data_IF_590975593952
#
_entry.id   IF_590975593952
#
_cell.length_a   1.000
_cell.length_b   1.000
_cell.length_c   1.000
_cell.angle_alpha   90.00
_cell.angle_beta   90.00
_cell.angle_gamma   90.00
#
_symmetry.space_group_name_H-M   'P 1'
#
loop_
_entity.id
_entity.type
_entity.pdbx_description
1 polymer ?
#
# COMPACT_ATOMS: atom_id res chain seq x y z
N UNK A 1 -33.84 -15.26 -5.43
CA UNK A 1 -32.66 -15.23 -6.01
C UNK A 1 -31.52 -16.00 -4.83
N UNK A 2 -30.64 -17.06 -5.42
CA UNK A 2 -29.55 -17.85 -4.33
C UNK A 2 -28.76 -16.63 -3.97
N UNK A 3 -28.36 -16.67 -2.43
CA UNK A 3 -27.32 -15.76 -1.95
C UNK A 3 -25.82 -16.02 -2.55
N UNK A 4 -24.97 -15.49 -2.87
CA UNK A 4 -23.58 -15.86 -3.72
C UNK A 4 -22.37 -15.73 -2.44
N UNK A 5 -22.36 -16.30 -1.83
CA UNK A 5 -21.37 -16.37 -0.39
C UNK A 5 -20.17 -16.95 -0.86
N UNK A 6 -19.85 -17.14 -1.94
CA UNK A 6 -18.66 -17.15 -2.65
C UNK A 6 -18.13 -15.58 -3.07
N UNK A 7 -18.90 -13.93 -3.08
CA UNK A 7 -18.64 -13.18 -3.65
C UNK A 7 -18.12 -12.28 -2.28
N UNK A 8 -16.93 -11.89 -2.26
CA UNK A 8 -16.27 -10.63 -1.68
C UNK A 8 -16.27 -9.29 -2.59
N UNK A 9 -16.15 -7.96 -1.85
CA UNK A 9 -15.63 -7.04 -2.76
C UNK A 9 -14.62 -6.33 -1.66
N UNK A 10 -13.47 -5.47 -2.79
CA UNK A 10 -12.77 -5.11 -2.31
C UNK A 10 -12.83 -3.11 -3.22
N UNK A 11 -13.54 -2.42 -2.46
CA UNK A 11 -13.98 -1.13 -2.56
C UNK A 11 -12.92 -0.19 -2.87
N UNK A 12 -12.01 0.49 -3.88
CA UNK A 12 -11.18 1.43 -3.32
C UNK A 12 -11.87 2.80 -3.52
N UNK A 13 -11.69 3.59 -2.17
CA UNK A 13 -12.48 4.69 -2.15
C UNK A 13 -11.17 6.07 -1.94
N UNK A 14 -11.04 7.31 -1.81
CA UNK A 14 -10.30 8.25 -1.37
C UNK A 14 -10.89 8.42 -0.28
N UNK A 15 -12.01 7.59 0.57
CA UNK A 15 -12.38 8.09 1.44
C UNK A 15 -12.71 9.25 2.28
N UNK A 16 -13.38 10.35 1.22
CA UNK A 16 -13.17 11.31 2.03
C UNK A 16 -14.56 12.22 2.21
N UNK A 17 -15.98 11.33 1.60
CA UNK A 17 -16.97 11.95 0.66
C UNK A 17 -18.15 11.02 2.09
N UNK A 18 -17.79 9.98 2.86
CA UNK A 18 -18.43 9.90 3.58
C UNK A 18 -19.47 10.83 4.60
N UNK A 19 -20.79 11.02 4.43
CA UNK A 19 -22.07 11.56 5.17
C UNK A 19 -22.13 11.17 6.38
N UNK A 20 -23.49 11.28 7.18
CA UNK A 20 -24.00 11.12 8.21
C UNK A 20 -25.16 10.15 7.99
N UNK A 21 -25.67 10.58 6.69
CA UNK A 21 -27.17 9.73 5.84
C UNK A 21 -26.19 8.26 5.29
N UNK A 22 -24.88 7.84 5.42
CA UNK A 22 -24.39 7.12 4.58
C UNK A 22 -24.73 5.97 6.01
N UNK A 23 -24.56 5.92 7.18
CA UNK A 23 -24.22 5.06 7.88
C UNK A 23 -25.59 3.99 7.83
N UNK A 24 -26.49 4.14 8.06
CA UNK A 24 -28.07 3.37 7.70
C UNK A 24 -27.22 1.86 6.96
N UNK A 25 -26.94 2.24 5.65
CA UNK A 25 -26.54 1.59 4.34
C UNK A 25 -25.30 1.05 5.25
N UNK A 26 -24.39 1.72 5.63
CA UNK A 26 -23.25 0.96 6.10
C UNK A 26 -22.61 0.19 6.72
N UNK A 27 -24.21 0.64 7.92
CA UNK A 27 -24.56 -0.70 9.20
C UNK A 27 -25.13 -2.10 8.39
N UNK A 28 -25.73 -1.80 7.53
CA UNK A 28 -26.66 -2.86 6.76
C UNK A 28 -25.93 -3.84 6.05
N UNK A 29 -24.23 -3.61 5.99
CA UNK A 29 -23.55 -4.57 4.62
C UNK A 29 -22.91 -5.53 5.23
N UNK A 30 -22.98 -6.40 4.85
CA UNK A 30 -22.08 -7.49 5.65
C UNK A 30 -20.42 -6.96 5.50
N UNK A 31 -20.20 -6.96 6.48
CA UNK A 31 -18.98 -6.60 7.04
C UNK A 31 -17.49 -7.21 6.49
N UNK A 32 -18.19 -8.83 6.62
CA UNK A 32 -17.01 -9.40 6.41
C UNK A 32 -16.77 -9.71 4.58
N UNK A 33 -17.86 -9.20 3.65
CA UNK A 33 -17.76 -9.43 2.85
C UNK A 33 -16.86 -8.03 1.70
N UNK A 34 -16.70 -6.82 2.57
CA UNK A 34 -16.55 -6.10 1.59
C UNK A 34 -15.07 -5.31 2.64
N UNK A 35 -14.03 -5.22 2.01
CA UNK A 35 -12.75 -4.76 2.47
C UNK A 35 -12.56 -3.11 1.47
N UNK A 36 -12.32 -1.80 2.42
CA UNK A 36 -12.45 -0.81 1.93
C UNK A 36 -10.84 -0.16 1.68
N UNK A 37 -10.22 -0.25 0.54
CA UNK A 37 -9.43 0.09 0.11
C UNK A 37 -8.62 1.96 0.34
N UNK A 38 -8.27 2.31 1.55
CA UNK A 38 -8.18 3.28 1.52
C UNK A 38 -6.77 4.09 1.37
N UNK A 39 -6.50 5.35 0.25
CA UNK A 39 -5.68 5.45 0.31
C UNK A 39 -4.75 6.72 1.60
N UNK A 40 -3.14 6.34 2.15
CA UNK A 40 -3.00 7.54 3.26
C UNK A 40 -1.53 7.25 3.09
N UNK A 41 -1.27 8.52 2.58
CA UNK A 41 0.46 8.59 2.19
C UNK A 41 1.64 9.56 3.04
N UNK A 42 0.92 9.82 3.98
CA UNK A 42 1.66 10.68 4.77
C UNK A 42 1.23 10.63 6.51
N UNK A 43 1.28 11.17 7.69
CA UNK A 43 1.15 11.18 8.94
C UNK A 43 1.51 13.06 8.56
N UNK A 44 2.08 13.59 7.63
CA UNK A 44 2.11 14.55 7.63
C UNK A 44 1.14 15.57 6.58
N UNK A 45 0.27 16.26 6.59
CA UNK A 45 -0.89 16.57 6.48
C UNK A 45 -0.49 17.96 5.19
N UNK A 46 0.78 18.28 5.41
CA UNK A 46 1.29 18.70 3.58
C UNK A 46 2.02 17.88 2.72
N UNK A 47 2.99 16.64 3.32
CA UNK A 47 3.16 15.77 2.80
C UNK A 47 1.86 15.06 1.74
N UNK A 48 0.96 14.81 2.41
CA UNK A 48 0.06 14.12 1.92
C UNK A 48 -0.76 15.12 1.23
N UNK A 49 -0.99 16.04 1.26
CA UNK A 49 -1.82 16.57 0.47
C UNK A 49 -1.52 17.29 -0.86
N UNK A 50 -0.02 17.18 -0.75
CA UNK A 50 0.78 17.23 -1.84
C UNK A 50 0.89 16.26 -3.15
N UNK A 51 1.56 15.41 -1.80
CA UNK A 51 1.09 13.73 -3.07
C UNK A 51 -0.48 13.37 -3.89
N UNK A 52 -1.35 13.72 -2.77
CA UNK A 52 -2.38 13.81 -3.97
C UNK A 52 -3.04 14.62 -4.64
N UNK A 53 -2.58 16.17 -4.53
CA UNK A 53 -3.00 17.40 -5.56
C UNK A 53 -3.94 18.21 -4.64
N UNK A 54 -4.35 17.91 -3.40
CA UNK A 54 -5.75 18.65 -2.46
C UNK A 54 -5.55 18.65 -1.43
N UNK A 55 -5.01 20.27 -1.31
CA UNK A 55 -5.55 20.86 0.11
C UNK A 55 -6.62 20.77 1.06
N UNK A 56 -6.24 19.80 2.03
CA UNK A 56 -7.58 19.46 3.18
C UNK A 56 -7.51 18.30 3.01
N UNK A 57 -7.17 17.35 1.87
CA UNK A 57 -7.57 15.85 1.76
C UNK A 57 -7.40 15.26 2.73
N UNK A 58 -6.03 15.23 4.23
CA UNK A 58 -5.99 14.50 4.70
C UNK A 58 -7.27 14.69 5.97
N UNK A 59 -7.06 16.52 6.13
CA UNK A 59 -7.90 16.57 7.27
C UNK A 59 -9.52 15.49 6.92
N UNK A 60 -10.13 15.89 5.74
CA UNK A 60 -10.91 15.19 5.53
C UNK A 60 -10.71 13.70 5.30
N UNK A 61 -9.81 13.34 5.13
CA UNK A 61 -9.81 11.83 5.15
C UNK A 61 -9.84 10.98 6.32
N UNK A 62 -9.65 12.01 7.76
CA UNK A 62 -9.06 11.80 8.95
C UNK A 62 -10.71 11.28 8.92
N UNK A 63 -11.49 12.52 9.31
CA UNK A 63 -13.02 12.24 9.39
C UNK A 63 -13.71 10.63 8.54
N UNK A 64 -13.50 10.73 7.71
CA UNK A 64 -13.52 9.36 6.51
C UNK A 64 -13.42 8.12 7.69
N UNK A 65 -12.11 7.85 7.72
CA UNK A 65 -11.73 7.23 8.75
C UNK A 65 -12.40 6.79 10.30
N UNK A 66 -12.33 8.33 10.58
CA UNK A 66 -13.35 7.64 11.48
C UNK A 66 -14.95 7.00 11.68
N UNK A 67 -15.33 7.77 10.33
CA UNK A 67 -16.58 7.53 10.08
C UNK A 67 -16.49 6.04 9.82
N UNK A 68 -15.81 5.07 8.97
CA UNK A 68 -15.87 4.27 8.41
C UNK A 68 -14.97 3.23 9.79
N UNK A 69 -14.25 3.51 10.89
CA UNK A 69 -14.27 2.88 12.48
C UNK A 69 -15.28 2.92 13.01
N UNK A 70 -16.38 3.74 12.93
CA UNK A 70 -17.39 4.01 13.49
C UNK A 70 -18.49 3.01 13.00
N UNK A 71 -18.57 2.48 11.84
CA UNK A 71 -19.72 1.78 10.98
C UNK A 71 -19.07 0.38 11.32
N UNK A 72 -17.45 -0.12 11.57
CA UNK A 72 -17.13 -1.07 12.05
C UNK A 72 -16.55 -1.75 10.62
N UNK A 73 -16.29 -0.94 9.37
CA UNK A 73 -15.91 -1.22 8.49
C UNK A 73 -14.40 -1.62 8.55
N UNK A 74 -14.41 -3.14 7.83
CA UNK A 74 -12.78 -3.93 7.01
C UNK A 74 -12.01 -2.41 6.41
N UNK A 75 -11.10 -2.09 6.61
CA UNK A 75 -10.00 -1.21 6.33
C UNK A 75 -8.75 -1.80 5.77
N UNK A 76 -8.17 -1.76 4.60
CA UNK A 76 -7.01 -1.63 3.96
C UNK A 76 -6.70 -0.30 3.55
N UNK A 77 -5.70 0.34 4.49
CA UNK A 77 -4.49 1.36 4.07
C UNK A 77 -3.94 1.19 3.34
N UNK A 78 -3.43 2.04 2.60
CA UNK A 78 -2.67 1.79 1.17
C UNK A 78 -1.68 2.81 1.29
N UNK A 79 -0.66 2.58 0.68
CA UNK A 79 0.56 4.01 0.76
C UNK A 79 1.49 3.66 -0.60
N UNK A 80 1.25 4.32 -1.28
CA UNK A 80 2.15 4.10 -2.33
C UNK A 80 3.96 4.98 -1.62
N UNK A 81 5.16 4.05 -1.76
CA UNK A 81 6.19 4.40 -1.42
C UNK A 81 7.04 5.47 -2.62
N UNK A 82 7.04 6.49 -2.23
CA UNK A 82 7.86 7.69 -2.70
C UNK A 82 8.80 7.96 -2.16
N UNK A 83 9.61 8.99 -3.00
CA UNK A 83 10.99 9.67 -2.31
C UNK A 83 10.09 10.84 -1.27
N UNK A 84 8.89 11.48 -1.80
CA UNK A 84 8.56 12.20 -0.87
C UNK A 84 8.08 11.87 0.71
N UNK A 85 7.51 10.43 0.96
CA UNK A 85 6.80 9.82 1.75
C UNK A 85 7.80 8.80 2.48
N UNK A 86 8.93 8.40 1.47
CA UNK A 86 9.72 7.62 2.55
C UNK A 86 10.51 7.76 3.78
N UNK A 87 10.99 8.62 3.89
CA UNK A 87 11.43 9.46 5.23
C UNK A 87 10.41 9.54 6.16
N UNK A 88 9.19 10.16 5.66
CA UNK A 88 7.73 9.77 6.74
C UNK A 88 7.40 8.48 7.42
N UNK A 89 7.89 7.64 6.70
CA UNK A 89 6.82 6.35 6.84
C UNK A 89 7.37 5.60 8.25
N UNK A 90 8.15 5.90 9.00
CA UNK A 90 8.16 5.11 10.17
C UNK A 90 7.01 6.15 11.13
N UNK A 91 6.83 7.77 10.91
CA UNK A 91 6.24 8.35 11.38
C UNK A 91 4.63 8.08 10.75
N UNK A 92 4.57 7.70 10.23
CA UNK A 92 3.04 7.27 9.36
C UNK A 92 2.81 5.85 9.70
N UNK A 93 3.34 4.99 10.77
CA UNK A 93 3.51 3.57 11.06
C UNK A 93 3.09 4.11 12.57
N UNK A 94 3.66 5.03 13.21
CA UNK A 94 3.31 5.26 14.63
C UNK A 94 2.03 6.31 14.44
N UNK A 95 1.75 6.68 14.03
CA UNK A 95 0.61 7.13 13.88
C UNK A 95 -1.17 6.62 13.54
N UNK A 96 -0.29 5.46 12.65
CA UNK A 96 -1.40 4.37 12.46
C UNK A 96 -1.61 3.58 13.92
N UNK A 97 -0.79 3.58 14.28
CA UNK A 97 -1.18 2.83 15.72
C UNK A 97 -1.86 3.27 16.95
N UNK A 98 -1.87 4.13 17.02
CA UNK A 98 -2.06 5.23 17.75
C UNK A 98 -3.44 5.98 17.49
N UNK A 99 -3.34 6.32 16.40
CA UNK A 99 -4.49 7.49 15.95
C UNK A 99 -5.97 6.32 14.51
N UNK A 100 -5.37 5.69 14.23
CA UNK A 100 -6.36 4.70 13.57
C UNK A 100 -5.89 2.90 13.77
N UNK A 101 -5.68 2.65 14.65
CA UNK A 101 -5.36 1.52 14.89
C UNK A 101 -6.61 0.03 14.91
N UNK A 102 -7.49 0.71 13.83
CA UNK A 102 -9.10 -0.22 13.95
C UNK A 102 -8.44 -0.61 12.65
N UNK A 103 -7.93 -0.48 11.76
CA UNK A 103 -7.53 -1.08 10.32
C UNK A 103 -6.69 -2.48 10.25
N UNK A 104 -7.43 -3.24 9.75
CA UNK A 104 -6.86 -4.78 9.11
C UNK A 104 -5.36 -4.83 8.96
N UNK A 105 -5.21 -4.22 7.57
CA UNK A 105 -3.58 -4.55 6.92
C UNK A 105 -3.42 -2.86 6.48
N UNK A 106 -2.11 -2.84 6.22
CA UNK A 106 -1.25 -1.60 5.97
C UNK A 106 -0.79 -1.89 4.69
N UNK A 107 -1.05 -2.18 3.60
CA UNK A 107 -0.36 -1.91 1.85
C UNK A 107 0.81 -0.74 2.23
N UNK A 108 1.55 -1.04 1.86
CA UNK A 108 2.93 -0.19 1.35
C UNK A 108 3.07 -0.84 -0.08
N UNK A 109 3.53 0.00 -1.10
CA UNK A 109 2.80 -0.45 -2.55
C UNK A 109 4.11 0.05 -3.21
N UNK A 110 4.70 -0.63 -3.62
CA UNK A 110 6.25 -0.37 -4.74
C UNK A 110 5.33 0.81 -5.71
N UNK A 111 5.84 1.89 -6.53
CA UNK A 111 5.27 2.96 -7.65
C UNK A 111 5.56 1.89 -8.95
N UNK A 112 4.13 1.96 -9.23
CA UNK A 112 4.16 1.35 -10.82
C UNK A 112 4.90 2.77 -11.92
N UNK A 113 6.03 1.85 -12.74
CA UNK A 113 5.46 3.53 -13.71
C UNK A 113 4.97 3.55 -15.00
N UNK A 114 3.44 4.21 -14.68
CA UNK A 114 2.58 4.93 -15.41
C UNK A 114 1.87 6.55 -15.10
N UNK A 115 1.50 7.01 -15.60
CA UNK A 115 0.64 8.33 -16.27
C UNK A 115 1.50 9.42 -15.39
N UNK A 116 1.34 9.70 -14.43
CA UNK A 116 2.02 11.04 -13.61
C UNK A 116 3.22 10.46 -13.11
N UNK A 117 3.07 9.07 -12.84
CA UNK A 117 4.69 8.45 -12.14
C UNK A 117 5.74 8.20 -13.16
N UNK A 118 5.18 8.12 -14.61
CA UNK A 118 6.14 7.84 -15.49
C UNK A 118 6.70 8.81 -15.95
N UNK A 119 5.58 10.30 -15.73
CA UNK A 119 6.78 11.75 -16.11
C UNK A 119 8.04 12.02 -15.32
N UNK A 120 7.74 11.70 -14.00
CA UNK A 120 8.05 12.30 -12.83
C UNK A 120 9.04 11.25 -11.98
N UNK A 121 9.43 9.91 -12.65
CA UNK A 121 9.86 8.95 -12.19
C UNK A 121 11.05 9.04 -11.49
N UNK A 122 11.99 9.70 -11.93
CA UNK A 122 13.99 10.06 -11.09
C UNK A 122 13.11 11.24 -9.71
N UNK A 123 12.07 11.83 -9.36
CA UNK A 123 11.40 12.79 -8.33
C UNK A 123 10.84 11.60 -7.85
N UNK A 124 9.95 10.91 -7.90
CA UNK A 124 8.76 9.95 -7.15
C UNK A 124 9.88 8.69 -6.54
N UNK A 125 10.25 7.84 -7.79
CA UNK A 125 10.44 6.50 -7.12
C UNK A 125 11.56 6.44 -6.65
N UNK A 126 11.18 5.92 -5.02
CA UNK A 126 12.40 5.80 -3.79
C UNK A 126 12.49 3.99 -4.54
N UNK A 127 14.04 3.92 -4.46
CA UNK A 127 14.72 2.60 -4.50
C UNK A 127 14.45 1.75 -3.26
N UNK A 128 14.01 0.54 -3.09
CA UNK A 128 13.59 0.16 -1.93
C UNK A 128 14.74 -0.92 -1.74
N UNK A 129 15.71 -0.86 -3.04
CA UNK A 129 16.78 -2.16 -2.57
C UNK A 129 18.01 -1.67 -2.26
N UNK A 130 17.92 -0.29 -1.71
CA UNK A 130 19.35 0.09 -1.30
C UNK A 130 18.06 1.00 0.35
N UNK A 131 17.36 1.40 -0.33
CA UNK A 131 16.54 2.32 0.87
C UNK A 131 15.85 1.85 1.97
N UNK A 132 15.95 0.22 1.89
CA UNK A 132 15.25 -0.74 2.83
C UNK A 132 15.11 -0.38 4.35
N UNK A 133 16.06 0.35 5.04
CA UNK A 133 16.16 0.68 6.43
C UNK A 133 14.36 0.92 7.15
N UNK A 134 14.19 1.95 6.28
CA UNK A 134 13.13 3.30 6.63
C UNK A 134 10.99 2.13 6.32
N UNK A 135 11.64 1.78 5.43
CA UNK A 135 10.31 0.45 5.12
C UNK A 135 10.17 -0.52 6.42
N UNK A 136 11.46 -1.25 6.79
CA UNK A 136 12.21 -1.56 7.64
C UNK A 136 11.78 -1.53 9.14
N UNK A 137 11.77 0.06 9.21
CA UNK A 137 11.86 0.43 10.56
C UNK A 137 10.06 0.64 10.60
N UNK A 138 9.63 0.83 9.52
CA UNK A 138 7.78 1.40 9.68
C UNK A 138 7.02 0.17 9.97
N UNK A 139 7.73 -1.24 8.84
CA UNK A 139 7.07 -2.56 9.34
C UNK A 139 6.89 -2.81 10.82
N UNK A 140 7.88 -2.71 11.25
CA UNK A 140 8.64 -3.13 12.72
C UNK A 140 7.69 -2.38 13.86
N UNK A 141 7.25 -1.54 13.84
CA UNK A 141 6.61 -0.15 14.38
C UNK A 141 5.08 -0.96 14.32
N UNK A 142 4.55 -1.22 13.25
CA UNK A 142 2.99 -1.63 13.05
C UNK A 142 2.94 -3.18 13.40
N UNK A 143 3.87 -3.63 13.02
CA UNK A 143 3.56 -4.93 13.59
C UNK A 143 3.49 -5.30 15.16
N UNK A 144 4.72 -4.22 15.84
CA UNK A 144 4.42 -4.78 17.40
C UNK A 144 3.09 -4.18 17.83
N UNK A 145 2.38 -3.45 17.65
CA UNK A 145 0.88 -3.19 17.56
C UNK A 145 -0.39 -3.78 16.88
N UNK A 146 0.45 -4.80 16.40
CA UNK A 146 -0.63 -6.38 15.46
C UNK A 146 -1.35 -5.54 14.22
N UNK A 147 -0.99 -4.64 13.51
CA UNK A 147 -1.32 -3.85 11.91
C UNK A 147 -0.59 -4.98 11.45
N UNK A 148 -1.50 -6.16 10.36
CA UNK A 148 -0.55 -6.49 9.22
C UNK A 148 -0.27 -5.48 8.46
N UNK A 149 1.21 -6.27 7.82
CA UNK A 149 1.64 -5.39 6.60
C UNK A 149 1.89 -6.03 5.80
N UNK A 150 1.29 -5.64 4.34
CA UNK A 150 1.80 -6.12 3.50
C UNK A 150 3.00 -5.29 2.48
N UNK A 151 3.49 -5.70 1.62
CA UNK A 151 4.75 -5.03 0.92
C UNK A 151 4.18 -5.46 -0.87
N UNK A 152 3.59 -4.51 -1.19
CA UNK A 152 3.18 -4.84 -2.82
C UNK A 152 3.79 -4.29 -3.68
N UNK A 153 3.58 -5.27 -4.80
CA UNK A 153 4.67 -5.13 -6.29
C UNK A 153 6.05 -4.51 -6.19
N UNK A 154 6.54 -5.21 -4.77
CA UNK A 154 7.82 -5.39 -4.15
C UNK A 154 8.25 -6.59 -4.96
N UNK A 155 9.40 -6.79 -5.76
CA UNK A 155 10.21 -7.92 -6.21
C UNK A 155 10.75 -8.71 -4.78
N UNK A 156 11.02 -9.48 -4.79
CA UNK A 156 11.60 -10.44 -3.58
C UNK A 156 13.01 -10.37 -3.60
N UNK A 157 13.70 -10.22 -4.59
CA UNK A 157 15.27 -9.62 -4.37
C UNK A 157 15.17 -8.02 -3.94
N UNK A 158 14.15 -6.92 -4.13
CA UNK A 158 14.55 -5.96 -3.77
C UNK A 158 14.06 -5.74 -2.00
N UNK A 159 13.96 -6.73 -1.22
CA UNK A 159 13.24 -7.13 0.18
C UNK A 159 14.28 -7.90 0.70
N UNK A 160 14.59 -7.51 2.03
CA UNK A 160 15.59 -8.44 2.95
C UNK A 160 14.96 -9.69 3.61
N UNK A 161 15.65 -10.61 3.80
CA UNK A 161 15.10 -12.40 3.71
C UNK A 161 14.01 -11.64 4.95
N UNK A 162 14.44 -10.92 5.91
CA UNK A 162 13.38 -11.15 7.43
C UNK A 162 11.96 -10.85 6.88
N UNK A 163 11.70 -10.07 5.75
CA UNK A 163 10.83 -9.11 5.73
C UNK A 163 10.31 -9.92 4.28
N UNK A 164 10.84 -10.68 3.68
CA UNK A 164 10.10 -11.58 2.38
C UNK A 164 8.79 -11.94 2.32
N UNK A 165 8.42 -12.20 3.33
CA UNK A 165 7.02 -13.12 3.89
C UNK A 165 5.95 -12.67 3.73
N UNK A 166 6.31 -10.95 3.80
CA UNK A 166 5.33 -9.87 3.75
C UNK A 166 5.51 -9.21 2.27
N UNK A 167 5.86 -9.65 1.52
CA UNK A 167 5.81 -9.26 0.14
C UNK A 167 5.24 -10.29 -0.66
N UNK A 168 3.98 -10.73 -0.82
CA UNK A 168 2.92 -11.65 -1.40
C UNK A 168 3.02 -11.15 -3.10
N UNK A 169 2.80 -11.87 -4.73
CA UNK A 169 2.86 -11.97 -5.35
C UNK A 169 1.54 -11.15 -5.62
N UNK A 170 1.48 -9.98 -5.59
CA UNK A 170 -0.05 -9.01 -5.80
C UNK A 170 -0.10 -8.26 -7.20
N UNK A 171 1.15 -7.82 -8.43
CA UNK A 171 1.11 -7.94 -9.50
C UNK A 171 0.12 -8.76 -10.43
N UNK A 172 -0.80 -8.59 -11.04
CA UNK A 172 -2.15 -9.48 -11.73
C UNK A 172 -0.66 -9.91 -12.98
N UNK A 173 -1.62 -11.26 -13.64
CA UNK A 173 -0.56 -11.68 -13.89
C UNK A 173 0.09 -10.95 -15.74
N UNK A 174 -1.06 -10.66 -16.25
CA UNK A 174 -1.08 -9.92 -17.32
C UNK A 174 -0.26 -8.61 -17.01
N UNK A 175 0.50 -7.86 -16.40
CA UNK A 175 0.96 -6.97 -15.94
C UNK A 175 2.30 -7.46 -15.49
N UNK A 176 2.71 -8.71 -14.95
CA UNK A 176 4.25 -9.12 -14.22
C UNK A 176 5.09 -9.16 -15.44
N UNK A 177 5.94 -8.91 -15.28
CA UNK A 177 7.51 -9.59 -16.36
C UNK A 177 8.67 -9.92 -15.37
N UNK A 178 9.62 -10.87 -15.81
CA UNK A 178 10.52 -10.96 -14.97
C UNK A 178 12.10 -10.27 -16.07
N UNK A 179 12.44 -9.95 -15.12
CA UNK A 179 14.54 -9.81 -16.15
C UNK A 179 14.50 -11.42 -16.41
N UNK A 180 15.91 -10.82 -17.07
CA UNK A 180 16.80 -11.68 -18.06
C UNK A 180 17.95 -12.79 -16.53
N UNK A 181 17.98 -11.85 -15.72
CA UNK A 181 18.37 -12.21 -14.35
C UNK A 181 17.59 -13.01 -13.56
N UNK A 182 16.34 -13.11 -13.56
CA UNK A 182 15.50 -13.78 -13.07
C UNK A 182 15.03 -15.46 -13.53
N UNK A 183 15.87 -16.06 -14.28
CA UNK A 183 15.91 -17.14 -15.28
C UNK A 183 15.98 -18.17 -14.34
N UNK A 184 17.26 -18.15 -13.94
CA UNK A 184 17.86 -18.92 -12.42
C UNK A 184 17.30 -18.64 -11.06
N UNK A 185 16.60 -17.65 -10.85
CA UNK A 185 16.41 -17.09 -8.92
C UNK A 185 15.19 -18.16 -8.72
N UNK A 186 15.59 -18.43 -7.94
CA UNK A 186 15.32 -19.65 -6.59
C UNK A 186 13.75 -19.24 -6.30
N UNK A 187 13.98 -17.94 -5.81
CA UNK A 187 12.60 -17.34 -5.55
C UNK A 187 11.49 -16.69 -6.58
N UNK A 188 11.94 -17.39 -7.60
CA UNK A 188 10.55 -16.33 -9.14
C UNK A 188 9.24 -17.05 -8.55
N UNK A 189 8.91 -18.30 -8.41
CA UNK A 189 7.75 -18.83 -8.23
C UNK A 189 6.61 -18.26 -6.82
N UNK A 190 8.05 -17.59 -6.05
CA UNK A 190 7.00 -16.80 -4.84
C UNK A 190 6.99 -15.14 -5.66
N UNK A 191 8.16 -15.12 -6.29
CA UNK A 191 7.97 -13.31 -6.33
C UNK A 191 7.13 -12.99 -7.00
N UNK A 192 6.49 -11.43 -6.91
CA UNK A 192 5.59 -11.06 -7.52
C UNK A 192 6.58 -10.07 -9.32
N UNK A 193 7.40 -10.41 -8.80
CA UNK A 193 8.21 -9.95 -10.26
C UNK A 193 8.17 -8.27 -10.37
N UNK A 194 8.28 -7.75 -11.65
CA UNK A 194 8.65 -5.95 -11.98
C UNK A 194 6.39 -6.02 -12.93
N UNK A 195 6.72 -5.28 -12.67
CA UNK A 195 5.92 -4.26 -14.09
C UNK A 195 6.49 -4.23 -15.35
N UNK A 196 5.21 -4.65 -16.20
CA UNK A 196 6.30 -5.28 -17.63
C UNK A 196 6.23 -3.70 -18.32
N UNK A 197 6.23 -3.15 -17.76
CA UNK A 197 6.77 -1.64 -18.36
C UNK A 197 7.51 -1.13 -17.42
N UNK A 198 8.25 -1.61 -16.06
CA UNK A 198 9.45 -0.92 -15.08
C UNK A 198 10.18 -0.45 -15.82
N UNK A 199 10.76 0.37 -15.83
CA UNK A 199 12.41 1.05 -16.64
C UNK A 199 13.64 0.18 -16.50
N UNK A 200 13.94 -0.77 -17.67
CA UNK A 200 15.37 -1.58 -17.40
C UNK A 200 16.13 -0.73 -17.07
N UNK A 201 16.90 0.42 -17.23
CA UNK A 201 17.59 0.62 -16.92
C UNK A 201 17.89 2.31 -15.77
N UNK A 202 16.80 2.69 -15.04
CA UNK A 202 16.47 3.32 -14.42
C UNK A 202 15.46 2.97 -13.30
N UNK A 203 16.38 2.64 -11.94
CA UNK A 203 15.18 2.29 -10.94
C UNK A 203 15.91 1.61 -9.61
N UNK A 204 15.68 0.52 -9.62
CA UNK A 204 16.55 0.00 -8.46
C UNK A 204 17.99 -0.19 -8.94
N UNK A 205 19.07 0.17 -7.71
CA UNK A 205 20.16 0.09 -8.15
C UNK A 205 21.12 -1.36 -7.64
N UNK A 206 20.00 -2.01 -6.78
CA UNK A 206 20.40 -3.26 -6.79
C UNK A 206 19.39 -4.24 -6.70
N UNK A 207 19.43 -5.14 -7.63
CA UNK A 207 18.93 -6.04 -8.06
C UNK A 207 19.71 -7.31 -8.11
N UNK A 208 18.75 -9.06 -7.77
CA UNK A 208 19.86 -10.22 -7.60
C UNK A 208 19.78 -10.22 -6.17
N UNK A 209 20.40 -11.48 -6.17
CA UNK A 209 21.35 -12.06 -4.56
C UNK A 209 20.48 -13.08 -3.56
N UNK A 210 19.74 -13.63 -4.60
CA UNK A 210 18.93 -14.72 -3.85
C UNK A 210 18.35 -15.95 -5.29
#
# INVERSE_FOLDING_TARGET
MLAREDLRFHVLTNGQHFESADREVMLALDRSRVVWGVPLYSADPTIHDEIVGKAGAFEKLQSGLAFLGRAGAQIELRTVLMQPNAQGLPRLARYLTTSVPFIQTWAIMQLENIGYARQNWSRLFFDSSTGFETVAQAIDIARSRSIDVQLFNFPLCTVPGPYRHLAPSTISDWKRAYMDDCKNCSLRGDCGGFFEWHPREHGYASLGGV
#
